data_IF_351273561139
#
_entry.id   IF_351273561139
#
_cell.length_a   1.000
_cell.length_b   1.000
_cell.length_c   1.000
_cell.angle_alpha   90.00
_cell.angle_beta   90.00
_cell.angle_gamma   90.00
#
_symmetry.space_group_name_H-M   'P 1'
#
loop_
_entity.id
_entity.type
_entity.pdbx_description
1 polymer ?
#
# COMPACT_ATOMS: atom_id res chain seq x y z
N UNK A 1 -4.39 7.64 15.31
CA UNK A 1 -3.36 8.69 15.87
C UNK A 1 -3.61 9.66 16.24
N UNK A 2 -3.93 10.45 15.30
CA UNK A 2 -4.80 11.72 14.71
C UNK A 2 -5.75 12.13 16.74
N UNK A 3 -6.60 11.09 16.93
CA UNK A 3 -7.69 11.54 17.74
C UNK A 3 -7.21 11.41 19.68
N UNK A 4 -6.86 10.27 19.43
CA UNK A 4 -5.82 9.57 20.65
C UNK A 4 -4.72 9.87 20.99
N UNK A 5 -4.17 9.92 19.99
CA UNK A 5 -2.49 10.35 20.17
C UNK A 5 -1.55 11.60 19.25
N UNK A 6 -2.31 12.76 19.31
CA UNK A 6 -2.15 13.93 18.76
C UNK A 6 -0.78 14.33 18.87
N UNK A 7 -0.17 14.13 19.73
CA UNK A 7 1.52 14.10 20.24
C UNK A 7 2.56 13.05 19.38
N UNK A 8 2.13 12.16 18.46
CA UNK A 8 2.43 11.22 18.03
C UNK A 8 2.65 11.18 16.38
N UNK A 9 1.92 12.48 16.25
CA UNK A 9 1.97 12.93 14.91
C UNK A 9 3.15 13.10 14.06
N UNK A 10 4.01 13.43 14.25
CA UNK A 10 5.67 13.68 13.49
C UNK A 10 6.04 12.53 13.41
N UNK A 11 5.47 11.58 14.57
CA UNK A 11 6.41 9.37 14.02
C UNK A 11 5.67 8.97 12.67
N UNK A 12 4.07 9.68 12.25
CA UNK A 12 3.83 9.37 11.48
C UNK A 12 4.79 9.55 10.28
N UNK A 13 4.53 8.57 8.74
CA UNK A 13 5.11 8.71 7.48
C UNK A 13 4.62 9.75 7.13
N UNK A 14 4.57 10.78 6.17
CA UNK A 14 4.17 11.67 5.57
C UNK A 14 3.51 11.20 4.03
N UNK A 15 4.02 10.16 3.60
CA UNK A 15 3.40 9.73 2.41
C UNK A 15 2.28 9.06 2.25
N UNK A 16 1.67 9.84 1.09
CA UNK A 16 0.18 9.76 0.90
C UNK A 16 0.17 7.75 1.15
N UNK A 17 -1.35 7.60 1.01
CA UNK A 17 -1.91 6.07 0.77
C UNK A 17 -1.46 6.34 -0.72
N UNK A 18 -1.40 4.64 -1.16
CA UNK A 18 -1.00 3.96 -2.78
C UNK A 18 -2.24 4.80 -3.58
N UNK A 19 -3.28 4.75 -2.85
CA UNK A 19 -4.67 5.39 -3.86
C UNK A 19 -4.42 7.22 -3.88
N UNK A 20 -4.10 8.18 -3.10
CA UNK A 20 -3.92 9.18 -3.24
C UNK A 20 -2.70 9.14 -3.89
N UNK A 21 -1.61 8.58 -3.90
CA UNK A 21 -0.41 8.87 -4.65
C UNK A 21 -0.60 8.80 -6.46
N UNK A 22 -1.48 7.66 -6.43
CA UNK A 22 -1.60 7.17 -7.71
C UNK A 22 -2.63 8.35 -8.50
N UNK A 23 -3.85 8.78 -7.87
CA UNK A 23 -4.19 9.82 -8.20
C UNK A 23 -3.99 11.04 -7.93
N UNK A 24 -3.02 11.66 -7.46
CA UNK A 24 -2.49 12.92 -7.25
C UNK A 24 -1.52 12.35 -8.72
N UNK A 25 -0.51 11.33 -9.47
CA UNK A 25 0.75 11.41 -10.22
C UNK A 25 -0.36 11.21 -11.61
N UNK A 26 -1.49 10.76 -11.82
CA UNK A 26 -2.42 10.68 -12.45
C UNK A 26 -3.16 11.65 -12.98
N UNK A 27 -3.64 13.04 -12.18
CA UNK A 27 -4.04 14.29 -12.40
C UNK A 27 -3.01 15.42 -12.48
N UNK A 28 -1.49 14.84 -12.26
CA UNK A 28 -0.90 15.74 -12.54
C UNK A 28 0.49 14.87 -13.80
N UNK A 29 1.39 14.54 -13.56
CA UNK A 29 2.19 14.07 -14.68
C UNK A 29 1.42 13.23 -15.73
N UNK A 30 0.63 12.38 -15.62
CA UNK A 30 0.21 11.71 -16.22
C UNK A 30 -1.15 12.73 -17.20
N UNK A 31 -1.53 13.77 -16.69
CA UNK A 31 -2.72 14.93 -17.51
C UNK A 31 -2.00 15.31 -18.63
N UNK A 32 -0.54 16.13 -17.77
CA UNK A 32 0.20 16.83 -18.57
C UNK A 32 0.78 15.57 -19.81
N UNK A 33 1.29 14.72 -19.54
CA UNK A 33 1.80 14.04 -20.67
C UNK A 33 0.72 13.78 -22.05
N UNK A 34 -0.86 14.11 -21.39
CA UNK A 34 -1.63 13.65 -22.62
C UNK A 34 -2.02 14.86 -23.04
N UNK A 35 -1.54 16.16 -22.20
CA UNK A 35 -2.13 17.41 -22.88
C UNK A 35 -3.53 17.84 -22.50
N UNK A 36 -3.98 17.03 -21.13
CA UNK A 36 -5.30 17.51 -20.45
C UNK A 36 -5.26 17.98 -19.10
N UNK A 37 -6.24 18.96 -19.01
CA UNK A 37 -6.61 19.32 -18.40
C UNK A 37 -6.90 18.27 -16.59
N UNK A 38 -5.98 18.31 -15.45
CA UNK A 38 -6.42 17.71 -14.40
C UNK A 38 -8.08 17.33 -14.08
N UNK A 39 -8.71 18.82 -14.83
CA UNK A 39 -10.21 18.02 -14.28
C UNK A 39 -10.77 17.13 -15.51
N UNK A 40 -10.02 16.82 -16.39
CA UNK A 40 -10.76 15.63 -17.19
C UNK A 40 -10.84 14.37 -17.08
N UNK A 41 -9.26 14.31 -15.75
CA UNK A 41 -9.37 12.35 -15.80
C UNK A 41 -10.23 12.76 -14.37
N UNK A 42 -10.87 11.61 -14.42
CA UNK A 42 -11.55 10.81 -13.53
C UNK A 42 -10.54 9.72 -12.92
N UNK A 43 -10.57 9.57 -11.28
CA UNK A 43 -9.60 8.74 -11.17
C UNK A 43 -10.73 7.49 -10.46
N UNK A 44 -11.12 6.71 -10.32
CA UNK A 44 -11.93 5.45 -9.76
C UNK A 44 -11.22 4.28 -9.56
N UNK A 45 -10.98 4.39 -7.83
CA UNK A 45 -10.33 3.28 -7.08
C UNK A 45 -11.43 2.30 -6.57
N UNK A 46 -10.88 0.99 -7.01
CA UNK A 46 -11.05 -0.21 -6.37
C UNK A 46 -10.72 -0.68 -5.46
N UNK A 47 -11.17 -0.49 -4.12
CA UNK A 47 -10.32 -0.84 -2.86
C UNK A 47 -10.88 -2.03 -2.20
N UNK A 48 -9.77 -3.03 -1.35
CA UNK A 48 -10.68 -3.90 -0.27
C UNK A 48 -11.14 -3.17 1.24
N UNK A 49 -11.10 -1.63 1.03
CA UNK A 49 -11.25 -0.97 2.29
C UNK A 49 -12.51 0.33 2.06
N UNK A 50 -12.75 -0.01 3.06
CA UNK A 50 -14.28 1.26 3.49
C UNK A 50 -13.51 2.51 3.87
N UNK A 51 -12.45 2.65 4.55
CA UNK A 51 -11.76 3.85 5.09
C UNK A 51 -11.83 4.79 3.75
N UNK A 52 -11.16 3.98 2.52
CA UNK A 52 -10.48 4.47 1.65
C UNK A 52 -11.68 5.78 0.83
N UNK A 53 -12.44 5.06 1.00
CA UNK A 53 -13.79 5.88 0.24
C UNK A 53 -13.67 7.69 1.37
N UNK A 54 -13.77 7.45 2.92
CA UNK A 54 -13.39 8.63 3.57
C UNK A 54 -12.06 9.45 3.03
N UNK A 55 -11.55 8.36 3.25
CA UNK A 55 -10.14 9.50 2.52
C UNK A 55 -9.81 10.33 1.36
N UNK A 56 -10.66 9.87 0.36
CA UNK A 56 -11.12 10.53 -0.90
C UNK A 56 -11.66 11.54 -0.70
N UNK A 57 -12.35 11.83 0.24
CA UNK A 57 -13.26 12.71 0.46
C UNK A 57 -12.55 14.23 1.59
N UNK A 58 -11.59 13.83 1.73
CA UNK A 58 -10.73 15.08 2.46
C UNK A 58 -10.25 16.21 1.72
N UNK A 59 -10.12 17.28 2.26
CA UNK A 59 -10.13 18.57 1.35
C UNK A 59 -8.34 18.25 1.34
N UNK A 60 -7.35 17.37 2.24
CA UNK A 60 -6.30 17.74 1.97
C UNK A 60 -5.67 16.97 0.34
N UNK A 61 -6.53 16.14 0.17
CA UNK A 61 -6.20 15.56 -0.84
C UNK A 61 -7.15 16.21 -2.26
N UNK A 62 -6.93 17.23 -2.45
CA UNK A 62 -7.62 17.76 -3.24
C UNK A 62 -7.04 19.13 -4.35
N UNK A 63 -6.95 19.77 -5.04
CA UNK A 63 -6.01 21.13 -5.14
C UNK A 63 -6.90 21.63 -5.90
N UNK A 64 -7.24 22.76 -5.97
CA UNK A 64 -8.15 23.98 -5.99
C UNK A 64 -9.58 23.19 -5.85
N UNK A 65 -9.98 22.03 -5.06
CA UNK A 65 -11.36 21.62 -5.08
C UNK A 65 -11.60 20.76 -5.78
N UNK A 66 -10.60 20.19 -6.87
CA UNK A 66 -10.36 19.07 -8.24
C UNK A 66 -9.55 17.62 -6.84
N UNK A 67 -10.23 16.60 -6.57
CA UNK A 67 -9.83 15.61 -5.69
C UNK A 67 -8.80 14.92 -6.87
N UNK A 68 -7.81 14.02 -5.71
CA UNK A 68 -6.74 13.42 -6.47
C UNK A 68 -7.33 12.17 -6.91
N UNK A 69 -8.62 11.69 -6.35
CA UNK A 69 -9.38 10.37 -6.65
C UNK A 69 -10.79 11.05 -6.49
N UNK A 70 -11.39 10.60 -7.62
CA UNK A 70 -12.99 11.11 -7.65
C UNK A 70 -14.10 9.61 -6.82
N UNK A 71 -13.75 8.62 -7.19
CA UNK A 71 -14.59 7.80 -7.11
C UNK A 71 -13.92 6.28 -6.43
N UNK A 72 -14.32 6.63 -5.25
CA UNK A 72 -13.66 5.19 -4.32
C UNK A 72 -15.02 3.95 -4.42
N UNK A 73 -14.29 3.10 -5.26
CA UNK A 73 -15.77 1.74 -4.75
C UNK A 73 -14.47 0.68 -3.88
N UNK A 74 -15.72 -0.31 -3.03
CA UNK A 74 -14.90 -1.55 -2.91
C UNK A 74 -14.87 -2.43 -3.35
N UNK A 75 -14.11 -4.17 -2.98
CA UNK A 75 -14.70 -4.99 -4.08
C UNK A 75 -16.06 -5.60 -4.45
N UNK A 76 -16.97 -5.77 -2.82
CA UNK A 76 -18.44 -5.54 -3.49
C UNK A 76 -18.91 -4.94 -3.66
N UNK A 77 -18.31 -4.03 -3.92
CA UNK A 77 -19.54 -2.93 -5.04
C UNK A 77 -19.14 -2.73 -6.68
N UNK A 78 -17.38 -3.80 -6.60
CA UNK A 78 -17.66 -3.58 -8.09
C UNK A 78 -18.23 -4.83 -8.37
N UNK A 79 -18.33 -5.88 -7.59
CA UNK A 79 -19.39 -7.19 -8.06
C UNK A 79 -20.49 -7.22 -8.03
N UNK A 80 -20.85 -5.82 -7.34
CA UNK A 80 -22.65 -5.45 -7.91
C UNK A 80 -22.27 -4.69 -9.33
N UNK A 81 -21.55 -3.77 -9.61
CA UNK A 81 -21.85 -3.33 -10.92
C UNK A 81 -21.60 -3.87 -12.17
N UNK A 82 -20.90 -5.09 -11.72
CA UNK A 82 -20.89 -6.13 -12.72
C UNK A 82 -21.91 -6.78 -13.15
N UNK A 83 -22.96 -7.38 -11.88
CA UNK A 83 -24.40 -7.82 -12.01
C UNK A 83 -25.69 -6.80 -12.92
N UNK A 84 -25.19 -5.59 -12.14
CA UNK A 84 -26.07 -4.26 -12.65
C UNK A 84 -26.13 -4.33 -13.98
N UNK A 85 -25.08 -4.51 -14.55
CA UNK A 85 -24.37 -4.26 -16.16
C UNK A 85 -24.66 -5.47 -16.74
N UNK A 86 -25.33 -6.86 -16.36
CA UNK A 86 -25.40 -7.88 -16.96
C UNK A 86 -24.29 -8.45 -17.56
N UNK A 87 -23.01 -8.33 -17.15
CA UNK A 87 -22.03 -8.60 -17.69
C UNK A 87 -21.64 -10.43 -17.04
N UNK A 88 -21.26 -11.18 -18.31
CA UNK A 88 -21.12 -12.50 -18.11
C UNK A 88 -19.49 -12.89 -17.44
N UNK A 89 -19.55 -12.55 -16.19
CA UNK A 89 -17.90 -12.19 -15.66
C UNK A 89 -17.42 -13.78 -16.12
N UNK A 90 -18.01 -14.82 -15.87
CA UNK A 90 -17.21 -16.12 -16.55
C UNK A 90 -16.90 -16.68 -17.70
N UNK A 91 -17.64 -15.62 -18.92
CA UNK A 91 -17.38 -15.84 -19.99
C UNK A 91 -16.51 -14.58 -20.62
N UNK A 92 -16.05 -13.97 -20.06
CA UNK A 92 -15.45 -12.72 -20.89
C UNK A 92 -13.55 -13.40 -21.29
N UNK A 93 -13.21 -13.39 -22.42
CA UNK A 93 -11.94 -13.75 -22.79
C UNK A 93 -11.05 -12.88 -22.01
N UNK A 94 -9.81 -13.30 -21.87
CA UNK A 94 -8.98 -12.95 -20.67
C UNK A 94 -8.16 -11.61 -21.88
N UNK A 95 -7.93 -10.27 -21.04
CA UNK A 95 -7.72 -9.17 -21.74
C UNK A 95 -6.19 -8.73 -20.73
N UNK A 96 -5.20 -8.05 -21.55
CA UNK A 96 -4.38 -7.19 -20.21
C UNK A 96 -4.82 -5.78 -20.25
N UNK A 97 -4.38 -5.52 -18.93
CA UNK A 97 -4.98 -3.82 -18.22
C UNK A 97 -3.74 -3.11 -19.23
N UNK A 98 -4.43 -1.71 -19.51
CA UNK A 98 -3.88 -0.63 -19.84
C UNK A 98 -2.42 0.12 -19.04
N UNK A 99 -1.32 0.19 -19.40
CA UNK A 99 -0.42 1.09 -18.97
C UNK A 99 0.14 2.43 -19.08
N UNK A 100 -0.92 2.87 -18.31
CA UNK A 100 -0.58 4.61 -18.41
C UNK A 100 0.19 4.98 -17.50
N UNK A 101 0.81 4.25 -16.86
CA UNK A 101 1.86 4.47 -15.90
C UNK A 101 2.57 3.37 -15.98
N UNK A 102 3.07 2.78 -16.71
CA UNK A 102 3.74 1.47 -16.54
C UNK A 102 3.02 -0.10 -16.06
N UNK A 103 4.15 -0.73 -15.92
CA UNK A 103 3.54 -1.94 -14.89
C UNK A 103 4.33 -1.70 -13.48
N UNK A 104 3.39 -3.02 -12.25
CA UNK A 104 3.10 -2.64 -11.03
C UNK A 104 4.38 -3.72 -10.81
N UNK A 105 5.23 -3.77 -9.55
CA UNK A 105 6.00 -4.51 -9.35
C UNK A 105 5.57 -5.71 -7.92
N UNK A 106 6.11 -6.80 -7.81
CA UNK A 106 5.95 -7.68 -6.82
C UNK A 106 5.47 -7.11 -5.24
N UNK A 107 6.30 -6.35 -5.10
CA UNK A 107 6.86 -4.91 -3.96
C UNK A 107 4.87 -4.24 -3.62
N UNK A 108 4.58 -3.96 -4.74
CA UNK A 108 3.48 -3.18 -4.78
C UNK A 108 2.04 -4.18 -4.22
N UNK A 109 2.31 -5.61 -5.07
CA UNK A 109 1.32 -6.56 -5.17
C UNK A 109 1.17 -7.12 -3.18
N UNK A 110 2.34 -6.99 -2.68
CA UNK A 110 2.23 -7.57 -1.20
C UNK A 110 1.66 -6.59 0.05
N UNK A 111 1.75 -5.39 -0.48
CA UNK A 111 1.00 -4.08 0.08
C UNK A 111 -0.26 -4.74 0.78
N UNK A 112 -1.27 -5.28 0.50
CA UNK A 112 -2.70 -6.27 0.76
C UNK A 112 -2.54 -7.09 1.97
N UNK A 113 -1.52 -7.67 2.24
CA UNK A 113 -1.25 -8.44 4.01
C UNK A 113 -0.35 -7.32 4.63
N UNK A 114 -0.81 -7.50 5.91
CA UNK A 114 -0.18 -7.26 7.20
C UNK A 114 1.72 -7.60 7.12
N UNK A 115 2.88 -6.68 7.08
CA UNK A 115 3.43 -6.92 7.00
C UNK A 115 4.26 -7.04 5.48
N UNK A 116 3.81 -6.71 4.33
CA UNK A 116 4.27 -6.67 2.96
C UNK A 116 4.05 -5.00 3.16
N UNK A 117 3.55 -4.30 3.53
CA UNK A 117 4.31 -3.27 3.06
C UNK A 117 5.84 -2.50 3.91
N UNK A 118 5.85 -3.11 5.20
CA UNK A 118 7.71 -3.05 5.36
C UNK A 118 8.51 -3.82 4.68
N UNK A 119 7.86 -5.43 4.33
CA UNK A 119 8.38 -6.33 3.66
C UNK A 119 8.83 -5.09 2.32
N UNK A 120 8.37 -4.72 1.86
CA UNK A 120 8.55 -3.59 0.64
C UNK A 120 9.63 -2.60 1.00
N UNK A 121 9.18 -1.62 1.62
CA UNK A 121 10.13 -0.99 2.33
C UNK A 121 12.02 -1.32 2.35
N UNK A 122 11.93 -2.75 2.99
CA UNK A 122 13.18 -3.28 3.51
C UNK A 122 13.60 -3.34 2.09
N UNK A 123 12.96 -4.14 1.39
CA UNK A 123 13.68 -4.54 -0.07
C UNK A 123 14.25 -3.47 -0.99
N UNK A 124 13.29 -2.37 -0.95
CA UNK A 124 14.54 -1.16 -1.67
C UNK A 124 15.53 -0.35 -0.45
N UNK A 125 15.15 -0.31 0.57
CA UNK A 125 16.04 0.60 1.71
C UNK A 125 17.52 -0.27 1.75
N UNK A 126 17.44 -1.38 2.21
CA UNK A 126 18.73 -2.75 2.14
C UNK A 126 19.73 -1.95 1.31
N UNK A 127 19.07 -1.87 0.22
CA UNK A 127 19.98 -1.83 -1.37
C UNK A 127 20.56 -0.85 -1.66
N UNK A 128 19.53 0.73 -1.03
CA UNK A 128 19.94 1.71 -0.87
C UNK A 128 20.56 2.02 -0.29
N UNK A 129 20.76 1.60 1.17
CA UNK A 129 21.44 1.81 2.40
C UNK A 129 23.04 1.07 2.43
N UNK A 130 23.15 -0.50 1.88
CA UNK A 130 24.10 -1.31 2.11
C UNK A 130 24.95 -0.80 0.66
N UNK A 131 24.17 -0.15 -0.41
CA UNK A 131 24.95 -0.30 -1.83
C UNK A 131 25.20 -1.50 -2.51
N UNK A 132 24.52 -2.76 -1.57
CA UNK A 132 24.94 -4.38 -2.05
C UNK A 132 23.58 -4.68 -2.49
N UNK A 133 23.41 -5.51 -3.62
CA UNK A 133 22.09 -6.68 -4.18
C UNK A 133 21.25 -7.03 -2.52
N UNK A 134 20.28 -7.28 -2.50
CA UNK A 134 19.60 -7.92 -1.75
C UNK A 134 19.63 -9.48 -2.60
N UNK A 135 20.44 -10.64 -0.77
CA UNK A 135 20.78 -11.52 -0.91
C UNK A 135 19.68 -12.29 -0.99
N UNK A 136 18.30 -11.93 -0.37
CA UNK A 136 17.41 -13.02 -0.16
C UNK A 136 15.67 -12.06 -0.43
N UNK A 137 15.10 -11.96 -1.43
CA UNK A 137 13.76 -11.05 -2.06
C UNK A 137 12.76 -11.01 -0.52
N UNK A 138 12.61 -12.34 -0.30
CA UNK A 138 11.86 -12.52 0.65
C UNK A 138 12.29 -12.41 2.39
N UNK A 139 11.69 -11.61 2.79
CA UNK A 139 11.64 -11.57 4.38
C UNK A 139 10.36 -12.03 4.88
N UNK A 140 10.69 -13.29 5.16
CA UNK A 140 9.62 -14.53 5.87
C UNK A 140 9.48 -14.39 7.10
N UNK A 141 10.09 -13.57 7.79
CA UNK A 141 10.24 -13.13 9.49
C UNK A 141 9.02 -11.95 9.70
N UNK A 142 8.83 -11.47 8.37
CA UNK A 142 8.35 -10.14 8.16
C UNK A 142 6.64 -10.45 8.16
N UNK A 143 6.43 -11.76 7.84
CA UNK A 143 5.20 -12.33 7.22
C UNK A 143 4.64 -12.98 8.43
N UNK A 144 3.37 -13.28 8.65
CA UNK A 144 2.23 -14.01 9.58
C UNK A 144 0.60 -13.72 9.83
N UNK A 145 0.17 -14.19 10.54
CA UNK A 145 -1.31 -13.36 10.43
C UNK A 145 -1.36 -12.83 12.20
N UNK A 146 -0.27 -13.45 13.27
CA UNK A 146 -0.30 -12.77 14.63
C UNK A 146 -0.44 -11.24 14.67
N UNK A 147 -1.41 -11.15 15.45
CA UNK A 147 -1.99 -9.81 15.54
C UNK A 147 -1.03 -8.40 16.17
N UNK A 148 0.18 -8.68 16.66
CA UNK A 148 1.83 -8.53 16.88
C UNK A 148 2.74 -9.40 16.69
N UNK A 149 3.48 -8.85 15.53
CA UNK A 149 4.95 -9.78 15.81
C UNK A 149 6.01 -8.60 15.58
N UNK A 150 7.36 -8.88 16.41
CA UNK A 150 8.48 -8.25 15.68
C UNK A 150 9.29 -9.19 14.99
N UNK A 151 10.40 -8.29 13.97
CA UNK A 151 11.64 -9.12 13.50
C UNK A 151 12.78 -7.99 13.35
N UNK A 152 14.20 -8.43 13.17
CA UNK A 152 15.16 -7.95 13.25
C UNK A 152 15.37 -8.15 11.60
N UNK A 153 15.64 -7.11 11.12
CA UNK A 153 16.62 -7.49 9.57
C UNK A 153 17.69 -7.09 9.92
N UNK A 154 18.79 -7.80 9.34
CA UNK A 154 19.93 -7.42 9.36
C UNK A 154 20.96 -6.46 7.74
N UNK A 155 21.23 -5.15 8.03
CA UNK A 155 21.46 -4.70 6.97
C UNK A 155 22.69 -4.47 6.63
N UNK A 156 23.19 -5.77 6.64
CA UNK A 156 25.24 -6.15 6.35
C UNK A 156 25.84 -5.48 7.95
N UNK A 157 25.28 -6.34 8.78
CA UNK A 157 25.61 -5.94 10.33
C UNK A 157 24.92 -5.04 11.03
N UNK A 158 23.46 -4.19 10.29
CA UNK A 158 22.91 -3.19 11.29
C UNK A 158 21.72 -3.63 11.37
N UNK A 159 21.62 -3.84 12.53
CA UNK A 159 20.14 -4.89 13.03
C UNK A 159 19.20 -3.66 13.02
N UNK A 160 18.04 -3.81 12.07
CA UNK A 160 17.36 -3.25 12.01
C UNK A 160 15.72 -3.27 13.00
N UNK A 161 15.43 -3.35 13.99
CA UNK A 161 14.36 -4.05 14.35
C UNK A 161 12.82 -3.41 14.01
N UNK A 162 12.00 -4.42 13.61
CA UNK A 162 10.30 -3.47 13.33
C UNK A 162 9.68 -4.42 14.03
N UNK A 163 8.27 -3.41 14.35
CA UNK A 163 7.29 -3.69 14.87
C UNK A 163 6.29 -3.77 13.27
N UNK A 164 5.40 -4.67 13.93
CA UNK A 164 4.34 -4.92 13.12
C UNK A 164 2.92 -5.22 13.98
N UNK A 165 2.12 -4.62 13.65
CA UNK A 165 0.64 -5.03 14.32
C UNK A 165 -0.67 -4.67 13.30
N UNK A 166 -1.37 -5.63 13.27
CA UNK A 166 -3.17 -5.46 12.84
C UNK A 166 -4.39 -5.63 14.11
N UNK A 167 -5.26 -5.06 13.43
CA UNK A 167 -6.27 -4.53 14.49
C UNK A 167 -5.77 -3.43 15.36
N UNK A 168 -6.90 -2.37 15.39
CA UNK A 168 -6.47 -1.74 16.55
C UNK A 168 -6.34 -1.31 17.76
N UNK A 169 -6.86 -2.39 18.53
CA UNK A 169 -6.65 -2.72 19.80
C UNK A 169 -5.00 -3.26 19.69
N UNK A 170 -4.67 -3.89 18.85
CA UNK A 170 -3.23 -4.12 18.87
C UNK A 170 -2.06 -3.13 18.25
N UNK A 171 -2.74 -2.44 17.63
CA UNK A 171 -1.67 -1.46 17.02
C UNK A 171 -1.33 -0.39 18.08
N UNK A 172 -2.89 0.23 19.26
CA UNK A 172 -3.05 0.79 20.49
C UNK A 172 -1.78 0.43 21.28
N UNK A 173 -1.50 -1.00 21.63
CA UNK A 173 -0.29 -1.42 22.37
C UNK A 173 0.95 -1.23 22.01
N UNK A 174 1.29 -0.88 20.70
CA UNK A 174 2.45 -0.83 20.15
C UNK A 174 2.72 1.17 20.37
N UNK A 175 1.68 1.81 19.68
CA UNK A 175 1.81 3.07 20.21
C UNK A 175 2.04 3.52 21.69
N UNK A 176 1.05 2.81 22.69
CA UNK A 176 1.30 2.97 23.84
C UNK A 176 3.35 2.58 24.29
N UNK A 177 3.92 1.89 23.46
CA UNK A 177 5.31 1.89 23.76
C UNK A 177 5.86 2.89 23.64
N UNK A 178 5.74 3.55 22.10
CA UNK A 178 6.23 4.62 21.79
C UNK A 178 6.13 6.18 22.50
N UNK A 179 4.27 6.40 23.06
CA UNK A 179 4.64 7.56 23.60
C UNK A 179 5.13 7.52 24.88
N UNK A 180 5.57 6.57 25.47
CA UNK A 180 6.00 6.06 26.93
C UNK A 180 7.81 5.92 26.75
N UNK A 181 8.35 5.75 25.29
CA UNK A 181 9.93 6.01 25.10
C UNK A 181 10.17 4.29 25.74
N UNK A 182 9.21 3.41 25.86
CA UNK A 182 9.44 2.54 25.71
C UNK A 182 9.82 1.30 24.42
N UNK A 183 9.44 2.01 23.12
CA UNK A 183 9.51 0.70 21.93
C UNK A 183 10.78 0.68 21.74
N UNK A 184 11.26 -0.75 21.41
CA UNK A 184 12.47 -0.87 20.85
C UNK A 184 12.51 -1.18 19.25
N UNK A 185 11.68 -0.77 18.56
CA UNK A 185 11.34 -0.72 16.79
C UNK A 185 12.27 0.63 16.14
N UNK A 186 12.71 0.46 15.50
CA UNK A 186 13.01 1.45 14.59
C UNK A 186 12.02 2.00 13.31
N UNK A 187 10.84 1.25 13.04
CA UNK A 187 9.63 1.47 12.14
C UNK A 187 8.57 0.52 12.45
N UNK A 188 7.54 0.75 12.49
CA UNK A 188 6.28 0.03 12.93
C UNK A 188 5.36 0.20 11.59
N UNK A 189 4.86 -1.15 11.15
CA UNK A 189 3.83 -1.19 10.41
C UNK A 189 2.38 -1.28 11.29
N UNK A 190 1.48 -0.68 10.75
CA UNK A 190 0.19 -0.95 11.31
C UNK A 190 -1.15 -1.09 10.51
N UNK A 191 -1.66 -2.14 10.61
CA UNK A 191 -2.81 -2.60 9.69
C UNK A 191 -4.07 -2.21 10.27
N UNK A 192 -5.29 -1.64 10.31
CA UNK A 192 -6.63 -1.99 10.56
C UNK A 192 -7.03 -2.77 10.81
N UNK A 193 -7.06 -3.52 9.71
CA UNK A 193 -7.85 -4.55 9.42
C UNK A 193 -7.40 -5.88 10.03
N UNK A 194 -7.79 -7.70 10.52
CA UNK A 194 -6.88 -8.44 10.43
C UNK A 194 -6.68 -8.80 9.38
N UNK A 195 -5.12 -9.03 9.46
CA UNK A 195 -4.89 -9.95 7.82
C UNK A 195 -3.88 -8.84 7.38
N UNK A 196 -4.33 -7.29 7.21
CA UNK A 196 -3.86 -6.21 6.59
C UNK A 196 -5.05 -6.29 5.84
N UNK A 197 -4.77 -5.16 4.58
CA UNK A 197 -5.89 -5.38 3.67
C UNK A 197 -6.63 -6.66 2.91
N UNK A 198 -6.57 -7.83 2.59
CA UNK A 198 -6.99 -8.79 2.41
C UNK A 198 -7.68 -8.95 3.66
N UNK A 199 -8.27 -8.61 4.41
CA UNK A 199 -8.94 -8.46 5.60
C UNK A 199 -10.21 -7.02 5.89
N UNK A 200 -9.71 -6.44 4.97
CA UNK A 200 -10.50 -5.37 4.70
C UNK A 200 -12.18 -5.50 4.57
N UNK A 201 -13.05 -4.12 4.81
CA UNK A 201 -14.27 -4.21 5.30
C UNK A 201 -14.20 -4.31 3.50
N UNK A 202 -14.01 -4.15 2.56
CA UNK A 202 -14.39 -3.98 1.78
C UNK A 202 -14.21 -5.36 0.74
N UNK A 203 -14.01 -6.21 1.26
CA UNK A 203 -13.96 -7.60 0.86
C UNK A 203 -14.94 -8.47 1.03
N UNK A 204 -14.99 -9.48 0.47
CA UNK A 204 -16.03 -10.61 0.60
C UNK A 204 -16.01 -11.17 2.11
N UNK A 205 -17.09 -11.25 3.25
CA UNK A 205 -16.68 -11.59 4.83
C UNK A 205 -16.12 -13.36 4.50
N UNK A 206 -14.93 -12.94 5.51
CA UNK A 206 -14.20 -14.40 6.10
C UNK A 206 -15.22 -14.79 7.12
N UNK A 207 -15.69 -14.45 7.72
CA UNK A 207 -16.52 -14.63 8.49
C UNK A 207 -15.45 -15.26 9.84
N UNK A 208 -14.30 -14.75 10.64
CA UNK A 208 -13.35 -14.94 11.68
C UNK A 208 -12.76 -16.28 10.64
N UNK A 209 -13.24 -16.77 9.63
CA UNK A 209 -12.12 -18.11 9.15
C UNK A 209 -10.67 -17.12 8.80
N UNK A 210 -9.56 -17.80 9.60
CA UNK A 210 -8.51 -17.13 9.34
C UNK A 210 -7.44 -18.28 8.19
N UNK A 211 -8.33 -19.27 8.08
CA UNK A 211 -7.80 -19.81 6.45
C UNK A 211 -8.26 -19.51 4.95
N UNK A 212 -9.16 -18.06 5.11
CA UNK A 212 -9.37 -17.82 4.07
C UNK A 212 -8.14 -16.46 3.80
N UNK A 213 -8.04 -15.54 4.94
CA UNK A 213 -6.72 -14.64 5.19
C UNK A 213 -5.79 -15.61 4.40
N UNK A 214 -4.99 -16.74 5.11
CA UNK A 214 -4.15 -17.46 4.52
C UNK A 214 -4.10 -17.42 2.91
N UNK A 215 -5.12 -18.11 2.55
CA UNK A 215 -5.70 -18.55 1.25
C UNK A 215 -5.21 -16.86 0.12
N UNK A 216 -5.70 -16.15 0.58
CA UNK A 216 -5.74 -14.57 0.06
C UNK A 216 -3.90 -14.00 -0.01
N UNK A 217 -3.14 -13.99 1.55
CA UNK A 217 -1.80 -14.00 1.50
C UNK A 217 -1.31 -14.44 0.66
N UNK A 218 -1.56 -16.03 0.75
CA UNK A 218 -0.99 -17.01 -0.16
C UNK A 218 -0.70 -16.43 -1.68
N UNK A 219 -1.60 -15.66 -2.26
CA UNK A 219 -1.96 -15.96 -3.52
C UNK A 219 -1.46 -14.24 -3.85
N UNK A 220 -1.55 -13.09 -2.91
CA UNK A 220 -0.53 -12.69 -3.06
C UNK A 220 1.10 -11.96 -3.56
N UNK A 221 1.46 -13.42 -2.19
CA UNK A 221 2.57 -14.13 -2.05
C UNK A 221 3.75 -14.97 -3.51
N UNK A 222 2.39 -15.46 -4.10
CA UNK A 222 2.32 -16.51 -5.12
C UNK A 222 2.48 -15.12 -6.72
N UNK A 223 1.74 -14.48 -6.36
CA UNK A 223 2.00 -12.88 -7.60
C UNK A 223 3.39 -12.08 -7.43
N UNK A 224 3.23 -12.08 -5.97
CA UNK A 224 4.97 -11.26 -5.90
C UNK A 224 5.94 -12.16 -6.38
N UNK A 225 6.02 -13.52 -5.96
CA UNK A 225 6.94 -14.35 -6.77
C UNK A 225 6.79 -14.49 -8.54
N UNK A 226 6.06 -14.64 -8.83
CA UNK A 226 5.60 -14.74 -10.45
C UNK A 226 6.09 -13.18 -11.30
N UNK A 227 6.17 -12.05 -10.79
CA UNK A 227 6.77 -10.71 -11.12
C UNK A 227 7.81 -10.82 -11.27
N UNK A 228 8.68 -10.24 -12.60
CA UNK A 228 9.77 -10.30 -13.01
C UNK A 228 10.23 -8.76 -11.71
N UNK A 229 9.73 -8.02 -11.89
CA UNK A 229 9.99 -6.65 -11.14
C UNK A 229 9.32 -7.05 -9.38
N UNK A 230 10.29 -6.90 -8.78
CA UNK A 230 9.84 -7.36 -7.15
C UNK A 230 10.11 -6.47 -6.50
N UNK A 231 11.00 -5.33 -6.95
CA UNK A 231 11.29 -4.36 -5.86
C UNK A 231 11.06 -3.10 -6.93
N UNK A 232 10.19 -2.38 -6.03
CA UNK A 232 9.87 -0.91 -6.42
C UNK A 232 11.38 0.21 -7.07
N UNK A 233 12.13 0.20 -6.80
CA UNK A 233 13.50 1.21 -7.06
C UNK A 233 13.54 0.55 -8.01
N UNK A 234 13.62 -0.88 -8.88
CA UNK A 234 14.03 -1.06 -10.16
C UNK A 234 13.03 -1.29 -11.28
N UNK A 235 11.89 -0.32 -10.62
CA UNK A 235 10.95 -0.56 -11.85
C UNK A 235 11.30 1.17 -12.80
N UNK A 236 11.33 0.53 -13.91
CA UNK A 236 12.08 1.33 -14.40
C UNK A 236 10.95 2.93 -14.69
N UNK A 237 9.79 2.81 -15.05
CA UNK A 237 8.43 3.48 -14.93
C UNK A 237 8.62 4.37 -13.77
N UNK A 238 8.89 3.95 -13.01
CA UNK A 238 8.94 4.88 -11.27
C UNK A 238 10.67 5.38 -11.46
N UNK A 239 11.50 4.72 -11.67
CA UNK A 239 13.06 5.65 -12.20
C UNK A 239 12.78 6.94 -12.55
N UNK A 240 12.36 6.48 -13.55
CA UNK A 240 11.04 7.61 -14.76
C UNK A 240 10.71 8.94 -14.54
N UNK A 241 9.45 8.33 -13.65
CA UNK A 241 8.85 9.56 -12.59
C UNK A 241 9.82 10.27 -11.66
N UNK A 242 10.26 9.39 -11.23
CA UNK A 242 11.66 9.84 -10.26
C UNK A 242 12.51 11.31 -10.65
N UNK A 243 12.94 10.85 -12.27
CA UNK A 243 14.09 11.92 -12.52
C UNK A 243 13.11 12.75 -13.73
N UNK A 244 11.84 12.79 -13.52
CA UNK A 244 11.23 14.29 -14.06
C UNK A 244 10.47 15.19 -13.14
N UNK A 245 10.00 14.11 -12.17
CA UNK A 245 9.11 15.20 -11.24
C UNK A 245 9.24 15.35 -9.33
N UNK A 246 10.11 13.87 -9.47
CA UNK A 246 10.71 14.15 -8.23
C UNK A 246 11.91 14.38 -7.52
N UNK A 247 12.89 15.10 -8.67
CA UNK A 247 13.95 15.39 -8.17
C UNK A 247 14.70 16.15 -7.15
N UNK A 248 13.57 17.23 -6.74
CA UNK A 248 14.07 17.43 -5.26
C UNK A 248 13.38 16.91 -4.33
N UNK A 249 14.11 16.95 -3.26
CA UNK A 249 13.60 16.49 -1.82
C UNK A 249 12.71 16.93 -1.46
N UNK A 250 11.78 17.68 -2.00
CA UNK A 250 10.22 18.32 -1.44
C UNK A 250 9.30 17.56 -2.33
N UNK A 251 9.42 16.50 -2.83
CA UNK A 251 8.65 16.04 -3.50
C UNK A 251 8.10 14.58 -2.97
N UNK A 252 8.54 14.41 -1.80
CA UNK A 252 8.19 13.95 -0.29
C UNK A 252 7.13 14.55 0.35
N UNK A 253 6.44 15.47 0.22
CA UNK A 253 5.76 16.09 1.07
C UNK A 253 4.03 16.53 0.25
#
# INVERSE_FOLDING_TARGET
VEQHFPELLDNLSTAKSPQQMFGAIAKSYFAEKLGVDRKRIVVVSIMPCLAKKYEASRPEFAVDGNPDVDISIYTRELARLIRYANINFAELPDSDFDRPLGESTGAGVIFGTTGGVIEAACRTAYELYTKKTLPKIDFEELRGLEGIRSATIDFDGTPIKIGIAHGLGNARKLIEQVQNGMSPYHAIEVMACPGGCIGGGGQPFHRGRMEVLRKRAAALYQEDRSKTLRKSHENPYIQALYACLLYTSDAAD
#
